data_IF_795076011277
#
_entry.id   IF_795076011277
#
_cell.length_a   1.000
_cell.length_b   1.000
_cell.length_c   1.000
_cell.angle_alpha   90.00
_cell.angle_beta   90.00
_cell.angle_gamma   90.00
#
_symmetry.space_group_name_H-M   'P 1'
#
loop_
_entity.id
_entity.type
_entity.pdbx_description
1 polymer ?
#
# COMPACT_ATOMS: atom_id res chain seq x y z
N UNK A 1 -21.14 -3.06 13.40
CA UNK A 1 -20.06 -2.67 13.48
C UNK A 1 -18.44 -3.56 12.91
N UNK A 2 -19.07 -4.19 11.60
CA UNK A 2 -17.71 -4.90 10.70
C UNK A 2 -17.42 -4.00 9.81
N UNK A 3 -18.36 -3.32 9.14
CA UNK A 3 -17.54 -2.52 8.44
C UNK A 3 -16.97 -1.72 7.96
N UNK A 4 -16.96 -0.67 9.52
CA UNK A 4 -15.73 -0.08 9.48
C UNK A 4 -14.55 -0.17 9.93
N UNK A 5 -14.13 -1.71 10.63
CA UNK A 5 -13.08 -1.99 10.93
C UNK A 5 -12.29 -2.40 9.23
N UNK A 6 -12.98 -3.15 8.52
CA UNK A 6 -12.79 -3.61 7.39
C UNK A 6 -12.53 -2.36 6.17
N UNK A 7 -13.21 -1.21 5.99
CA UNK A 7 -12.96 -0.29 5.22
C UNK A 7 -11.17 0.21 5.83
N UNK A 8 -11.36 0.68 7.40
CA UNK A 8 -10.19 1.20 7.98
C UNK A 8 -8.88 0.30 7.81
N UNK A 9 -9.25 -1.22 7.64
CA UNK A 9 -8.24 -1.74 7.33
C UNK A 9 -7.45 -2.08 5.77
N UNK A 10 -8.65 -1.40 5.02
CA UNK A 10 -8.30 -1.63 3.50
C UNK A 10 -7.60 0.09 3.23
N UNK A 11 -7.80 0.63 3.55
CA UNK A 11 -7.33 2.40 3.76
C UNK A 11 -6.04 2.27 4.44
N UNK A 12 -5.61 1.84 5.35
CA UNK A 12 -4.28 1.74 5.67
C UNK A 12 -3.54 1.07 4.88
N UNK A 13 -4.00 -0.57 4.58
CA UNK A 13 -3.00 -1.11 3.63
C UNK A 13 -2.43 -0.56 2.55
N UNK A 14 -3.27 0.20 1.91
CA UNK A 14 -3.15 0.84 0.75
C UNK A 14 -1.86 1.91 1.19
N UNK A 15 -2.18 3.13 1.94
CA UNK A 15 -1.26 3.78 2.28
C UNK A 15 -0.35 3.10 2.89
N UNK A 16 0.08 2.17 3.45
CA UNK A 16 1.04 1.47 3.84
C UNK A 16 1.81 0.96 2.82
N UNK A 17 1.21 0.24 1.94
CA UNK A 17 1.52 -0.32 0.30
C UNK A 17 2.23 0.95 -0.28
N UNK A 18 1.58 2.22 -0.06
CA UNK A 18 2.05 3.30 -1.19
C UNK A 18 3.48 4.00 -0.37
N UNK A 19 3.64 3.90 0.94
CA UNK A 19 4.71 4.34 1.87
C UNK A 19 6.03 3.45 1.32
N UNK A 20 5.62 2.13 1.36
CA UNK A 20 6.58 1.40 0.57
C UNK A 20 7.06 1.18 -0.41
N UNK A 21 6.46 1.52 -1.28
CA UNK A 21 6.50 1.96 -2.82
C UNK A 21 7.27 2.16 -3.39
N UNK A 22 8.15 2.33 -4.89
CA UNK A 22 8.95 2.21 -5.77
C UNK A 22 8.58 3.41 -6.79
N UNK A 23 9.11 4.59 -7.56
CA UNK A 23 9.15 4.85 -8.45
C UNK A 23 9.53 4.30 -9.81
N UNK A 24 8.55 3.73 -10.31
CA UNK A 24 9.42 2.75 -11.92
C UNK A 24 8.23 3.27 -13.28
N UNK A 25 8.72 2.57 -13.91
CA UNK A 25 8.05 3.20 -15.16
C UNK A 25 6.78 2.39 -15.46
N UNK A 26 5.80 3.06 -16.05
CA UNK A 26 4.60 2.30 -16.14
C UNK A 26 4.53 1.00 -17.23
N UNK A 27 5.21 0.66 -17.69
CA UNK A 27 5.74 -0.56 -18.48
C UNK A 27 6.10 -1.31 -17.57
N UNK A 28 7.21 -0.86 -16.46
CA UNK A 28 7.35 -1.75 -15.59
C UNK A 28 5.93 -2.35 -14.44
N UNK A 29 5.09 -0.95 -14.12
CA UNK A 29 3.77 -1.31 -13.46
C UNK A 29 2.67 -1.82 -13.95
N UNK A 30 2.55 -2.19 -15.64
CA UNK A 30 2.26 -3.01 -15.98
C UNK A 30 2.34 -4.18 -16.12
N UNK A 31 3.94 -4.76 -15.82
CA UNK A 31 4.55 -6.18 -15.78
C UNK A 31 4.33 -6.36 -14.09
N UNK A 32 3.82 -6.00 -13.33
CA UNK A 32 3.39 -6.21 -11.97
C UNK A 32 1.83 -6.26 -11.69
N UNK A 33 1.47 -5.83 -12.08
CA UNK A 33 -0.02 -5.74 -12.07
C UNK A 33 -0.42 -7.05 -13.24
N UNK A 34 -0.16 -7.46 -14.22
CA UNK A 34 -0.32 -8.21 -14.87
C UNK A 34 -1.38 -9.61 -14.57
N UNK A 35 -0.99 -10.31 -13.54
CA UNK A 35 -1.35 -11.17 -12.90
C UNK A 35 -3.04 -11.10 -11.78
N UNK A 36 -3.64 -9.89 -11.92
CA UNK A 36 -4.46 -9.41 -11.24
C UNK A 36 -5.10 -8.47 -12.25
N UNK A 37 -6.31 -9.09 -13.01
CA UNK A 37 -6.92 -8.24 -14.22
C UNK A 37 -7.31 -6.70 -13.77
N UNK A 38 -7.95 -6.96 -12.23
CA UNK A 38 -8.81 -5.94 -12.23
C UNK A 38 -7.62 -4.43 -11.95
N UNK A 39 -6.41 -4.78 -11.40
CA UNK A 39 -5.46 -3.47 -11.35
C UNK A 39 -4.82 -2.95 -12.55
N UNK A 40 -4.78 -4.42 -13.72
CA UNK A 40 -4.47 -3.49 -15.02
C UNK A 40 -5.33 -2.67 -15.34
N UNK A 41 -6.72 -2.66 -15.43
CA UNK A 41 -7.81 -1.91 -15.37
C UNK A 41 -7.75 -0.71 -14.68
N UNK A 42 -7.58 -0.74 -13.50
CA UNK A 42 -7.21 0.32 -12.53
C UNK A 42 -5.78 1.41 -12.77
N UNK A 43 -4.92 0.59 -13.37
CA UNK A 43 -3.83 1.33 -13.85
C UNK A 43 -3.77 1.91 -15.16
N UNK A 44 -4.76 1.30 -15.95
CA UNK A 44 -5.02 1.70 -16.85
C UNK A 44 -5.98 3.21 -17.30
N UNK A 45 -6.74 3.18 -16.08
CA UNK A 45 -7.64 3.96 -15.93
C UNK A 45 -7.01 5.45 -14.90
N UNK A 46 -5.88 5.52 -14.50
CA UNK A 46 -4.93 6.36 -14.01
C UNK A 46 -3.96 6.58 -14.30
N UNK A 47 -3.22 6.04 -15.32
CA UNK A 47 -2.41 6.68 -16.61
C UNK A 47 -3.40 7.53 -17.79
N UNK A 48 -3.92 7.06 -17.86
CA UNK A 48 -5.36 8.18 -18.71
C UNK A 48 -5.62 9.36 -17.89
N UNK A 49 -6.03 9.32 -16.76
CA UNK A 49 -6.33 10.51 -16.10
C UNK A 49 -5.25 11.37 -15.72
N UNK A 50 -3.61 10.95 -15.69
CA UNK A 50 -2.67 11.50 -15.54
C UNK A 50 -2.32 12.33 -16.80
N UNK A 51 -2.28 11.51 -17.73
CA UNK A 51 -1.75 12.05 -18.88
C UNK A 51 -2.70 13.16 -19.52
N UNK A 52 -4.37 13.28 -18.97
CA UNK A 52 -5.24 13.97 -19.70
C UNK A 52 -5.06 15.33 -19.55
N UNK A 53 -4.16 15.37 -17.80
CA UNK A 53 -3.67 16.11 -17.01
C UNK A 53 -2.39 16.98 -17.15
N UNK A 54 -1.74 16.56 -18.25
CA UNK A 54 -0.36 16.76 -18.18
C UNK A 54 0.67 16.58 -17.58
N UNK A 55 0.77 15.20 -16.82
CA UNK A 55 1.35 14.50 -15.86
C UNK A 55 2.20 13.43 -16.36
N UNK A 56 3.42 13.44 -16.58
CA UNK A 56 3.88 12.06 -17.17
C UNK A 56 4.67 11.39 -15.95
N UNK A 57 3.64 9.96 -16.23
CA UNK A 57 3.86 8.56 -15.12
C UNK A 57 5.29 7.99 -15.36
N UNK A 58 5.96 8.34 -16.12
CA UNK A 58 7.20 7.57 -16.42
C UNK A 58 8.27 8.89 -15.88
N UNK A 59 8.12 9.81 -15.86
CA UNK A 59 9.17 11.41 -14.55
C UNK A 59 9.21 10.72 -13.10
N UNK A 60 8.52 9.52 -13.15
CA UNK A 60 8.61 9.03 -11.74
C UNK A 60 7.37 9.77 -10.66
N UNK A 61 5.78 10.26 -11.09
CA UNK A 61 5.36 10.89 -10.57
C UNK A 61 4.16 9.93 -10.00
N UNK A 62 4.69 8.57 -9.96
CA UNK A 62 3.80 7.58 -9.73
C UNK A 62 4.23 6.69 -8.42
N UNK A 63 3.31 5.76 -8.17
CA UNK A 63 4.67 5.24 -6.84
C UNK A 63 3.63 3.80 -6.99
N UNK A 64 4.49 2.61 -7.20
CA UNK A 64 3.91 1.27 -7.03
C UNK A 64 4.45 0.54 -5.61
N UNK A 65 3.29 0.59 -5.11
CA UNK A 65 3.00 -0.17 -3.72
C UNK A 65 3.68 -1.53 -4.12
N UNK A 66 3.99 -2.18 -2.42
CA UNK A 66 4.12 -4.25 -2.83
C UNK A 66 2.91 -4.52 -2.63
N UNK A 67 2.34 -5.89 -2.60
CA UNK A 67 1.68 -6.57 -2.45
C UNK A 67 1.61 -6.64 -1.25
N UNK A 68 0.71 -6.28 -0.17
CA UNK A 68 0.56 -6.27 1.39
C UNK A 68 -0.22 -7.79 1.43
N UNK A 69 -0.42 -8.73 2.17
CA UNK A 69 -0.83 -10.11 2.44
C UNK A 69 -1.13 -9.72 4.05
N UNK A 70 -1.84 -9.48 4.46
CA UNK A 70 -2.98 -9.48 5.86
C UNK A 70 -2.89 -11.03 6.37
N UNK A 71 -2.10 -11.01 7.45
CA UNK A 71 -2.25 -12.10 8.36
C UNK A 71 -3.73 -11.56 9.26
N UNK A 72 -4.91 -12.40 9.06
CA UNK A 72 -6.00 -11.94 10.46
C UNK A 72 -6.10 -12.75 11.32
N UNK A 73 -4.99 -14.02 11.40
CA UNK A 73 -5.56 -14.34 13.54
C UNK A 73 -4.64 -13.61 13.75
N UNK A 74 -3.07 -13.07 13.38
CA UNK A 74 -2.53 -12.14 14.28
C UNK A 74 -2.24 -10.75 13.97
N UNK A 75 -3.28 -10.23 13.19
CA UNK A 75 -3.34 -8.90 12.74
C UNK A 75 -2.14 -8.22 12.39
N UNK A 76 -1.42 -9.21 11.55
CA UNK A 76 -0.50 -8.58 10.73
C UNK A 76 -0.45 -8.43 9.61
N UNK A 77 1.16 -8.09 8.95
CA UNK A 77 1.46 -8.34 7.20
C UNK A 77 2.46 -9.69 7.68
N UNK A 78 1.79 -10.41 6.61
CA UNK A 78 2.96 -11.52 6.31
C UNK A 78 3.92 -11.55 5.40
N UNK A 79 5.24 -12.21 6.02
CA UNK A 79 6.79 -11.74 5.17
C UNK A 79 6.82 -10.06 4.97
N UNK A 80 6.45 -9.31 5.86
CA UNK A 80 6.76 -7.80 5.90
C UNK A 80 7.08 -7.34 7.22
N UNK A 81 8.46 -7.31 7.77
CA UNK A 81 9.04 -6.39 8.86
C UNK A 81 8.43 -5.12 8.61
N UNK A 82 9.05 -4.28 7.44
CA UNK A 82 8.73 -2.97 7.03
C UNK A 82 7.01 -2.49 7.10
N UNK A 83 6.18 -3.16 6.65
CA UNK A 83 5.25 -2.84 6.84
C UNK A 83 4.39 -2.78 8.17
N UNK A 84 4.95 -4.03 8.92
CA UNK A 84 4.18 -4.21 10.30
C UNK A 84 4.94 -3.20 11.21
N UNK A 85 6.06 -2.57 10.62
CA UNK A 85 6.97 -1.21 11.66
C UNK A 85 5.53 -0.21 11.10
N UNK A 86 5.20 0.13 9.50
CA UNK A 86 4.66 1.60 9.70
C UNK A 86 3.01 1.02 10.67
N UNK A 87 2.84 -0.23 10.81
CA UNK A 87 1.41 -0.74 11.24
C UNK A 87 1.60 -0.03 12.67
N UNK A 88 2.32 -0.79 13.27
CA UNK A 88 2.43 0.06 14.96
C UNK A 88 2.64 1.68 15.07
N UNK A 89 3.32 1.67 13.75
CA UNK A 89 3.66 3.40 14.06
C UNK A 89 4.82 3.61 15.38
N UNK A 90 4.67 5.00 15.39
CA UNK A 90 5.90 5.24 16.77
C UNK A 90 5.36 6.13 17.55
N UNK A 91 5.44 5.68 19.12
CA UNK A 91 5.22 5.79 20.09
C UNK A 91 6.19 6.98 20.50
N UNK A 92 5.53 8.39 21.41
CA UNK A 92 6.74 9.62 22.02
C UNK A 92 6.37 9.24 23.26
N UNK A 93 7.43 9.86 23.40
CA UNK A 93 7.55 9.62 25.09
C UNK A 93 6.89 10.83 25.61
N UNK A 94 6.35 10.78 26.93
CA UNK A 94 6.75 9.82 27.56
C UNK A 94 5.23 8.17 27.55
N UNK A 95 4.87 8.71 26.68
CA UNK A 95 3.25 8.25 25.95
C UNK A 95 3.51 6.50 24.77
N UNK A 96 4.34 6.04 25.79
CA UNK A 96 4.88 4.31 25.46
C UNK A 96 3.61 3.45 25.39
N UNK A 97 2.88 2.66 24.72
CA UNK A 97 2.30 1.44 25.11
C UNK A 97 2.92 0.45 25.34
N UNK A 98 2.79 -0.16 26.37
CA UNK A 98 3.79 -1.38 26.65
C UNK A 98 3.84 -2.34 25.67
N UNK A 99 4.95 -3.16 25.56
CA UNK A 99 4.58 -4.62 24.24
C UNK A 99 4.02 -5.80 25.41
N UNK A 100 2.92 -6.12 25.22
CA UNK A 100 2.84 -7.26 25.95
C UNK A 100 2.43 -8.66 24.76
N UNK A 101 3.24 -8.87 23.88
CA UNK A 101 3.35 -9.63 23.39
C UNK A 101 4.45 -10.99 23.98
N UNK A 102 3.73 -11.96 24.68
CA UNK A 102 4.63 -12.77 25.37
C UNK A 102 4.20 -14.13 24.99
#
# INVERSE_FOLDING_TARGET
MLEGHLSTAVCHTGNISYRLGEKVSAKEMHARVRDVPLFGQMLERLLEHLAAHEIDADAGTVTLGPWLQIDRENECFKDSEPANHLARGFYREPYIVPDLSG
#
